data_IF_139926337132
#
_entry.id   IF_139926337132
#
_cell.length_a   1.000
_cell.length_b   1.000
_cell.length_c   1.000
_cell.angle_alpha   90.00
_cell.angle_beta   90.00
_cell.angle_gamma   90.00
#
_symmetry.space_group_name_H-M   'P 1'
#
loop_
_entity.id
_entity.type
_entity.pdbx_description
1 polymer ?
#
# COMPACT_ATOMS: atom_id res chain seq x y z
N UNK A 1 10.15 -23.17 -11.63
CA UNK A 1 9.66 -22.08 -10.52
C UNK A 1 11.26 -21.31 -10.86
N UNK A 2 10.97 -20.19 -10.78
CA UNK A 2 11.74 -18.80 -10.65
C UNK A 2 11.27 -18.11 -9.66
N UNK A 3 12.60 -18.02 -8.98
CA UNK A 3 12.82 -17.33 -7.52
C UNK A 3 13.72 -15.93 -7.22
N UNK A 4 12.96 -15.54 -6.76
CA UNK A 4 13.75 -14.09 -6.23
C UNK A 4 14.32 -14.30 -5.21
N UNK A 5 15.82 -13.48 -4.87
CA UNK A 5 16.65 -13.88 -3.50
C UNK A 5 16.60 -12.63 -3.46
N UNK A 6 16.36 -12.37 -1.69
CA UNK A 6 16.67 -11.38 -0.89
C UNK A 6 17.16 -11.71 0.50
N UNK A 7 18.03 -10.97 1.15
CA UNK A 7 18.79 -10.77 1.99
C UNK A 7 18.49 -9.39 2.89
N UNK A 8 17.67 -9.85 4.33
CA UNK A 8 17.22 -9.15 5.29
C UNK A 8 17.34 -9.59 6.80
N UNK A 9 17.86 -8.87 7.46
CA UNK A 9 18.16 -8.79 8.72
C UNK A 9 19.05 -9.96 8.83
N UNK A 10 19.87 -10.54 8.18
CA UNK A 10 21.33 -11.57 8.20
C UNK A 10 20.35 -12.66 7.92
N UNK A 11 19.06 -12.68 7.55
CA UNK A 11 18.29 -13.77 6.83
C UNK A 11 18.18 -13.86 5.29
N UNK A 12 18.46 -15.15 4.84
CA UNK A 12 18.60 -15.10 3.18
C UNK A 12 16.80 -15.71 3.06
N UNK A 13 16.06 -15.05 2.29
CA UNK A 13 15.09 -15.07 1.84
C UNK A 13 15.08 -15.47 0.13
N UNK A 14 14.17 -16.51 -0.10
CA UNK A 14 13.87 -16.69 -1.31
C UNK A 14 12.15 -16.49 -1.67
N UNK A 15 11.50 -16.00 -2.80
CA UNK A 15 10.24 -15.52 -2.91
C UNK A 15 10.10 -16.24 -4.07
N UNK A 16 8.93 -17.22 -4.54
CA UNK A 16 8.60 -17.26 -5.51
C UNK A 16 8.00 -16.31 -6.64
N UNK A 17 8.51 -16.16 -7.36
CA UNK A 17 8.10 -14.50 -8.68
C UNK A 17 6.59 -14.61 -9.24
N UNK A 18 6.04 -15.78 -9.28
CA UNK A 18 4.29 -15.94 -9.49
C UNK A 18 3.83 -16.10 -8.44
N UNK A 19 4.28 -16.09 -7.07
CA UNK A 19 3.11 -16.36 -6.03
C UNK A 19 3.75 -15.59 -5.00
N UNK A 20 3.33 -14.24 -4.55
CA UNK A 20 3.79 -13.60 -3.35
C UNK A 20 3.88 -14.04 -2.12
N UNK A 21 2.80 -15.36 -1.91
CA UNK A 21 2.68 -16.09 -1.02
C UNK A 21 4.12 -17.09 -0.41
N UNK A 22 3.84 -17.44 -1.29
CA UNK A 22 5.26 -18.46 -1.27
C UNK A 22 6.71 -18.20 -1.12
N UNK A 23 6.88 -18.12 0.06
CA UNK A 23 8.31 -17.40 0.70
C UNK A 23 8.74 -18.39 1.84
N UNK A 24 10.31 -18.67 1.63
CA UNK A 24 11.09 -19.56 2.62
C UNK A 24 12.40 -18.48 3.07
N UNK A 25 12.56 -19.03 4.10
CA UNK A 25 14.03 -18.70 4.94
C UNK A 25 14.76 -19.64 4.34
N UNK A 26 16.44 -19.16 4.59
CA UNK A 26 17.24 -20.40 4.63
C UNK A 26 17.59 -20.56 6.37
N UNK A 27 17.55 -21.63 6.88
CA UNK A 27 17.81 -22.06 7.95
C UNK A 27 19.29 -23.04 7.99
N UNK A 28 20.46 -22.49 8.77
CA UNK A 28 21.21 -23.60 9.25
C UNK A 28 21.15 -24.21 10.40
N UNK A 29 21.07 -25.60 10.43
CA UNK A 29 20.48 -26.72 11.20
C UNK A 29 21.80 -27.44 11.97
N UNK A 30 21.56 -27.28 13.47
CA UNK A 30 22.58 -28.36 14.07
C UNK A 30 22.82 -30.25 13.86
N UNK A 31 21.48 -30.48 13.55
CA UNK A 31 20.85 -31.73 13.12
C UNK A 31 20.65 -32.93 12.15
N UNK A 32 20.38 -31.61 11.09
CA UNK A 32 19.57 -32.00 9.61
C UNK A 32 20.48 -31.04 8.68
N UNK A 33 19.92 -31.30 7.42
CA UNK A 33 21.20 -30.53 6.26
C UNK A 33 20.49 -29.21 6.20
N UNK A 34 21.51 -28.16 5.81
CA UNK A 34 20.91 -26.86 6.14
C UNK A 34 19.64 -26.80 4.65
N UNK A 35 18.32 -25.82 4.79
CA UNK A 35 17.40 -25.82 3.78
C UNK A 35 16.68 -24.43 4.07
N UNK A 36 15.58 -24.58 3.07
CA UNK A 36 14.76 -23.52 2.68
C UNK A 36 13.75 -24.31 3.34
N UNK A 37 13.20 -23.24 4.76
CA UNK A 37 11.99 -23.59 5.31
C UNK A 37 10.79 -22.24 5.05
N UNK A 38 9.47 -23.09 4.87
CA UNK A 38 8.48 -21.72 4.65
C UNK A 38 7.93 -20.41 5.68
N UNK A 39 8.17 -19.88 5.25
CA UNK A 39 7.46 -18.24 6.12
C UNK A 39 6.32 -18.86 6.58
N UNK A 40 6.12 -18.70 7.69
CA UNK A 40 4.34 -18.10 8.21
C UNK A 40 4.08 -16.91 7.98
N UNK A 41 3.36 -16.50 6.99
CA UNK A 41 2.20 -14.74 6.77
C UNK A 41 1.32 -14.98 7.69
N UNK A 42 1.22 -13.94 8.24
CA UNK A 42 0.23 -13.19 8.81
C UNK A 42 -0.81 -12.68 8.40
N UNK A 43 -1.78 -12.83 8.80
CA UNK A 43 -3.14 -11.67 8.27
C UNK A 43 -3.37 -11.03 9.52
N UNK A 44 -3.18 -9.67 9.01
CA UNK A 44 -3.34 -8.71 10.73
C UNK A 44 -4.74 -7.75 10.02
N UNK A 45 -5.79 -7.46 10.95
CA UNK A 45 -6.49 -6.63 10.94
C UNK A 45 -6.59 -5.77 11.99
N UNK A 46 -6.46 -4.16 11.43
CA UNK A 46 -6.44 -3.34 12.40
C UNK A 46 -8.34 -2.64 12.75
N UNK A 47 -7.71 -1.98 13.89
CA UNK A 47 -9.30 -1.94 14.39
C UNK A 47 -10.31 -1.32 13.37
N UNK A 48 -9.46 -0.35 12.57
CA UNK A 48 -10.32 0.35 11.47
C UNK A 48 -10.77 -0.75 9.94
N UNK A 49 -10.93 -2.00 10.37
CA UNK A 49 -11.18 -2.65 9.46
C UNK A 49 -10.07 -3.05 8.06
N UNK A 50 -9.25 -2.28 8.28
CA UNK A 50 -7.40 -2.59 7.49
C UNK A 50 -7.12 -3.65 7.61
N UNK A 51 -6.84 -4.44 6.83
CA UNK A 51 -6.36 -5.77 6.41
C UNK A 51 -5.24 -5.46 5.38
N UNK A 52 -3.80 -6.32 6.03
CA UNK A 52 -2.56 -6.69 5.71
C UNK A 52 -2.05 -8.02 6.01
N UNK A 53 -1.08 -8.39 4.94
CA UNK A 53 -0.45 -9.63 5.38
C UNK A 53 1.23 -8.98 6.12
N UNK A 54 1.64 -9.49 7.35
CA UNK A 54 3.46 -9.46 8.05
C UNK A 54 3.61 -10.70 8.06
N UNK A 55 4.83 -10.43 7.58
CA UNK A 55 6.36 -11.52 8.16
C UNK A 55 6.67 -11.05 9.01
N UNK A 56 7.07 -11.81 10.24
CA UNK A 56 8.24 -11.76 11.47
C UNK A 56 9.61 -12.47 10.74
N UNK A 57 10.46 -12.20 11.40
CA UNK A 57 12.16 -11.79 10.70
C UNK A 57 12.70 -11.25 11.32
N UNK A 58 13.30 -11.96 12.58
CA UNK A 58 14.90 -11.74 13.61
C UNK A 58 14.24 -10.67 14.26
N UNK A 59 13.07 -10.77 15.18
CA UNK A 59 12.38 -9.65 15.67
C UNK A 59 12.05 -8.86 15.19
N UNK A 60 11.63 -8.90 14.11
CA UNK A 60 11.12 -7.92 13.12
C UNK A 60 9.78 -7.47 12.68
N UNK A 61 8.43 -7.03 12.41
CA UNK A 61 7.40 -7.52 11.67
C UNK A 61 7.79 -6.37 10.10
N UNK A 62 7.58 -7.32 9.49
CA UNK A 62 7.33 -6.71 7.70
C UNK A 62 6.42 -6.59 7.33
N UNK A 63 5.99 -5.92 6.41
CA UNK A 63 4.67 -5.35 5.35
C UNK A 63 5.15 -6.56 4.39
N UNK A 64 3.97 -7.71 3.67
CA UNK A 64 4.47 -8.41 2.54
C UNK A 64 4.90 -7.44 1.50
N UNK A 65 3.92 -6.54 1.45
CA UNK A 65 4.19 -5.36 0.21
C UNK A 65 5.78 -4.84 -0.12
N UNK A 66 5.92 -4.94 1.27
CA UNK A 66 7.37 -4.08 1.19
C UNK A 66 8.46 -5.29 0.56
N UNK A 67 8.24 -6.47 1.66
CA UNK A 67 8.88 -7.32 0.93
C UNK A 67 9.45 -8.30 -0.46
N UNK A 68 7.53 -7.75 -0.68
CA UNK A 68 7.52 -8.45 -2.46
C UNK A 68 8.40 -7.11 -3.16
N UNK A 69 7.94 -5.98 -2.83
CA UNK A 69 8.54 -4.85 -3.68
C UNK A 69 10.06 -4.96 -4.05
N UNK A 70 10.71 -4.85 -2.48
CA UNK A 70 12.03 -4.99 -2.37
C UNK A 70 12.78 -6.48 -3.03
N UNK A 71 12.04 -7.52 -3.51
CA UNK A 71 12.29 -8.64 -3.63
C UNK A 71 12.71 -8.20 -5.67
N UNK A 72 11.69 -7.18 -6.11
CA UNK A 72 11.94 -7.21 -7.31
C UNK A 72 12.41 -5.93 -7.33
N UNK A 73 12.39 -4.96 -6.39
CA UNK A 73 13.68 -3.59 -6.66
C UNK A 73 14.80 -3.34 -5.86
N UNK A 74 15.80 -3.55 -6.28
CA UNK A 74 16.73 -4.44 -5.27
C UNK A 74 17.32 -3.06 -4.71
N UNK A 75 17.54 -1.68 -5.04
CA UNK A 75 18.26 -0.67 -4.85
C UNK A 75 17.35 -0.01 -4.18
N UNK A 76 15.88 -0.37 -4.01
CA UNK A 76 14.77 0.25 -3.46
C UNK A 76 14.80 -0.37 -1.60
N UNK A 77 15.13 1.06 -1.07
CA UNK A 77 15.47 0.69 1.08
C UNK A 77 13.95 0.61 1.30
N UNK A 78 14.20 -0.62 2.00
CA UNK A 78 12.74 -1.36 2.54
C UNK A 78 13.01 -0.77 4.03
N UNK A 79 14.17 -0.53 4.72
CA UNK A 79 14.32 0.67 6.34
C UNK A 79 13.52 1.43 6.05
N UNK A 80 14.03 2.54 4.54
CA UNK A 80 13.40 4.03 4.83
C UNK A 80 11.70 4.24 5.47
N UNK A 81 11.70 4.68 6.17
CA UNK A 81 10.20 5.25 6.66
C UNK A 81 10.20 6.29 6.37
N UNK A 82 10.26 7.30 5.63
CA UNK A 82 9.92 8.64 5.59
C UNK A 82 8.43 8.72 5.02
N UNK A 83 7.89 9.90 4.91
CA UNK A 83 7.15 10.21 4.08
C UNK A 83 7.02 10.28 2.07
N UNK A 84 7.92 9.58 2.47
CA UNK A 84 8.42 9.70 0.47
C UNK A 84 8.37 8.38 0.18
N UNK A 85 8.10 6.85 0.96
CA UNK A 85 8.64 5.61 0.59
C UNK A 85 7.22 4.94 1.11
N UNK A 86 6.11 5.40 0.45
CA UNK A 86 4.93 4.55 1.01
C UNK A 86 4.72 3.13 -0.01
N UNK A 87 4.39 2.30 0.18
CA UNK A 87 4.10 1.33 -0.65
C UNK A 87 2.56 1.34 -0.63
N UNK A 88 1.71 1.84 -1.93
CA UNK A 88 0.43 1.52 -2.21
C UNK A 88 0.27 0.62 -3.19
N UNK A 89 -1.11 0.38 -3.23
CA UNK A 89 -1.76 -0.69 -4.07
C UNK A 89 -2.56 -0.28 -4.87
N UNK A 90 -2.00 -0.35 -5.78
CA UNK A 90 -3.47 0.30 -7.02
C UNK A 90 -4.37 0.19 -7.29
N UNK A 91 -5.12 -1.25 -6.93
CA UNK A 91 -6.26 -1.22 -7.09
C UNK A 91 -7.04 -0.95 -5.29
N UNK A 92 -6.25 -0.79 -4.68
CA UNK A 92 -6.92 -0.25 -3.20
C UNK A 92 -6.92 -1.63 -2.23
N UNK A 93 -6.69 -2.62 -2.83
CA UNK A 93 -6.74 -4.35 -2.26
C UNK A 93 -5.48 -4.39 -1.84
N UNK A 94 -5.63 -4.05 -0.34
CA UNK A 94 -4.37 -4.41 0.38
C UNK A 94 -3.63 -5.81 0.80
N UNK A 95 -4.94 -7.15 -0.02
CA UNK A 95 -4.10 -8.02 -0.04
C UNK A 95 -3.55 -8.77 -1.13
N UNK A 96 -3.78 -7.88 -2.38
CA UNK A 96 -3.06 -8.41 -3.69
C UNK A 96 -1.94 -7.79 -3.73
N UNK A 97 -0.62 -8.12 -3.17
CA UNK A 97 0.61 -8.11 -3.68
C UNK A 97 1.42 -8.11 -4.66
N UNK A 98 0.60 -8.82 -5.60
CA UNK A 98 1.70 -9.13 -7.04
C UNK A 98 2.48 -7.99 -7.30
N UNK A 99 3.32 -7.93 -7.89
CA UNK A 99 4.07 -6.71 -8.08
C UNK A 99 3.60 -5.62 -9.02
N UNK A 100 2.71 -6.27 -10.03
CA UNK A 100 2.18 -5.21 -10.86
C UNK A 100 1.13 -3.83 -10.27
N UNK A 101 0.50 -4.61 -8.62
CA UNK A 101 -0.10 -3.53 -8.05
C UNK A 101 0.50 -3.05 -7.14
N UNK A 102 2.02 -3.05 -7.05
CA UNK A 102 2.60 -1.66 -6.14
C UNK A 102 3.39 -1.30 -6.59
N UNK A 103 3.01 0.31 -6.03
CA UNK A 103 4.10 1.25 -6.29
C UNK A 103 4.78 1.82 -5.46
N UNK A 104 5.56 2.68 -5.32
CA UNK A 104 6.04 3.54 -3.98
C UNK A 104 5.39 5.00 -4.29
N UNK A 105 4.77 5.55 -3.40
CA UNK A 105 4.29 6.82 -3.40
C UNK A 105 4.24 7.32 -2.42
N UNK A 106 4.74 9.23 -2.34
CA UNK A 106 4.43 10.14 -1.30
C UNK A 106 3.25 9.34 -0.43
N UNK A 107 3.27 10.32 0.53
CA UNK A 107 2.17 10.24 1.74
C UNK A 107 1.36 11.25 0.60
N UNK A 108 1.46 12.20 -0.02
CA UNK A 108 0.38 12.97 -0.49
C UNK A 108 -0.11 12.44 -1.53
N UNK A 109 0.30 11.61 -2.80
CA UNK A 109 -0.04 10.49 -3.60
C UNK A 109 -0.35 9.38 -2.88
N UNK A 110 -0.17 9.02 -2.01
CA UNK A 110 -1.07 7.34 -1.14
C UNK A 110 -2.54 8.22 -0.80
N UNK A 111 -2.58 9.37 -0.48
CA UNK A 111 -3.65 9.81 -0.03
C UNK A 111 -4.57 10.20 -0.95
N UNK A 112 -4.38 10.21 -1.91
CA UNK A 112 -4.86 10.69 -3.67
C UNK A 112 -5.81 9.17 -3.96
N UNK A 113 -5.26 8.08 -4.04
CA UNK A 113 -5.45 7.17 -4.20
C UNK A 113 -6.96 6.72 -3.46
N UNK A 114 -6.93 7.09 -2.10
CA UNK A 114 -7.81 6.76 -1.37
C UNK A 114 -9.11 7.67 -2.15
N UNK A 115 -10.38 6.08 -1.75
CA UNK A 115 -11.49 6.67 -2.38
C UNK A 115 -12.49 7.31 -1.43
N UNK A 116 -12.15 8.60 -1.10
CA UNK A 116 -12.66 10.03 -0.63
C UNK A 116 -13.56 10.33 -1.16
N UNK A 117 -14.98 10.77 -0.28
CA UNK A 117 -15.93 10.97 -1.28
C UNK A 117 -15.95 12.54 -1.91
N UNK A 118 -15.58 13.39 -1.04
CA UNK A 118 -14.45 14.94 -1.18
C UNK A 118 -16.15 16.03 -1.18
N UNK A 119 -17.71 15.47 -0.95
CA UNK A 119 -18.60 16.39 -0.58
C UNK A 119 -19.30 16.12 0.59
N UNK A 120 -19.82 17.33 0.75
CA UNK A 120 -21.19 16.53 1.84
C UNK A 120 -22.22 17.35 1.75
N UNK A 121 -23.28 17.22 2.55
CA UNK A 121 -24.75 18.08 2.40
C UNK A 121 -24.36 18.99 3.74
N UNK A 122 -24.34 20.25 3.37
CA UNK A 122 -24.28 21.52 4.01
C UNK A 122 -25.49 22.16 4.26
N UNK A 123 -26.20 21.53 5.68
CA UNK A 123 -27.46 21.98 6.46
C UNK A 123 -27.74 23.37 5.91
N UNK A 124 -26.95 24.73 6.50
CA UNK A 124 -26.91 25.66 6.83
C UNK A 124 -27.52 26.82 5.23
N UNK A 125 -26.92 25.64 4.17
CA UNK A 125 -27.16 26.21 2.51
C UNK A 125 -28.17 25.24 1.72
N UNK A 126 -28.73 24.35 2.48
CA UNK A 126 -29.87 23.41 1.88
C UNK A 126 -28.93 22.83 0.62
N UNK A 127 -27.37 22.64 0.43
CA UNK A 127 -26.77 22.41 -0.72
C UNK A 127 -25.79 21.27 -0.54
N UNK A 128 -24.79 20.79 -1.47
CA UNK A 128 -23.96 19.70 -1.44
C UNK A 128 -22.87 20.79 -1.69
N UNK A 129 -22.15 20.69 -0.58
CA UNK A 129 -20.73 21.41 -1.11
C UNK A 129 -19.41 20.51 -1.00
N UNK A 130 -18.53 20.89 -2.00
CA UNK A 130 -17.53 19.89 -3.00
C UNK A 130 -16.18 20.84 -2.94
N UNK A 131 -14.98 19.99 -2.11
CA UNK A 131 -13.80 20.19 -1.96
C UNK A 131 -12.97 19.27 -1.85
N UNK A 132 -11.78 19.65 -2.56
CA UNK A 132 -10.36 19.34 -2.94
C UNK A 132 -9.52 19.03 -1.91
N UNK A 133 -8.50 18.59 -1.23
CA UNK A 133 -7.11 18.83 -0.60
C UNK A 133 -5.82 19.00 -2.00
N UNK A 134 -5.34 19.67 -1.90
CA UNK A 134 -4.24 20.10 -2.89
C UNK A 134 -2.95 20.63 -1.85
N UNK A 135 -1.67 20.04 -1.71
CA UNK A 135 -0.49 20.64 -0.91
C UNK A 135 -1.08 20.69 0.29
N UNK A 136 -1.99 20.02 0.99
CA UNK A 136 -2.07 20.13 2.71
C UNK A 136 -3.23 20.98 2.73
N UNK A 137 -3.50 21.87 1.61
CA UNK A 137 -4.73 23.44 1.30
C UNK A 137 -5.93 22.47 1.07
N UNK A 138 -7.26 23.08 1.78
CA UNK A 138 -8.64 22.92 1.05
C UNK A 138 -8.74 23.68 -0.18
N UNK A 139 -9.16 23.16 -1.12
CA UNK A 139 -9.62 23.86 -2.31
C UNK A 139 -11.06 24.12 -2.69
N UNK A 140 -11.91 25.06 -2.51
CA UNK A 140 -13.56 24.66 -2.94
C UNK A 140 -13.71 24.66 -4.20
N UNK A 141 -14.52 23.65 -4.54
CA UNK A 141 -14.92 23.44 -6.31
C UNK A 141 -16.42 24.17 -5.95
N UNK A 142 -17.60 24.66 -5.04
CA UNK A 142 -18.81 25.01 -5.26
C UNK A 142 -20.06 24.20 -4.46
N UNK A 143 -21.10 24.58 -4.48
CA UNK A 143 -22.36 24.25 -4.08
C UNK A 143 -22.87 23.91 -4.98
N UNK A 144 -23.67 22.63 -4.49
CA UNK A 144 -24.43 21.87 -5.81
C UNK A 144 -25.90 22.05 -5.55
N UNK A 145 -26.86 21.82 -6.03
CA UNK A 145 -28.41 21.36 -5.45
C UNK A 145 -28.59 20.13 -5.60
N UNK A 146 -27.60 19.10 -6.43
CA UNK A 146 -27.69 17.25 -6.62
C UNK A 146 -26.25 17.02 -6.33
N UNK A 147 -26.37 16.20 -5.21
CA UNK A 147 -25.39 15.02 -4.94
C UNK A 147 -24.74 14.20 -6.09
N UNK A 148 -24.94 14.31 -7.03
CA UNK A 148 -24.59 14.07 -8.67
C UNK A 148 -23.44 15.03 -8.74
N UNK A 149 -23.78 16.32 -8.70
CA UNK A 149 -23.76 17.47 -9.78
C UNK A 149 -22.15 17.56 -8.31
N UNK A 150 -22.14 17.54 -7.54
CA UNK A 150 -20.90 17.73 -6.49
C UNK A 150 -20.06 16.54 -6.76
N UNK A 151 -20.29 15.27 -6.87
CA UNK A 151 -19.66 14.32 -7.02
C UNK A 151 -18.96 14.09 -8.45
N UNK A 152 -19.55 14.59 -9.18
CA UNK A 152 -18.72 15.14 -10.71
C UNK A 152 -18.08 16.17 -10.26
N UNK A 153 -18.26 16.97 -10.05
CA UNK A 153 -17.33 18.18 -9.47
C UNK A 153 -15.79 17.77 -9.26
N UNK A 154 -16.11 16.83 -7.95
CA UNK A 154 -15.03 16.49 -7.32
C UNK A 154 -14.41 15.23 -8.19
N UNK A 155 -14.91 14.33 -9.10
CA UNK A 155 -14.19 13.58 -9.95
C UNK A 155 -13.19 14.35 -10.67
N UNK A 156 -13.83 15.40 -11.40
CA UNK A 156 -13.51 16.12 -12.23
C UNK A 156 -12.00 16.46 -11.78
N UNK A 157 -12.28 17.77 -10.34
CA UNK A 157 -10.98 17.68 -9.76
C UNK A 157 -9.45 16.96 -9.64
N UNK A 158 -10.24 16.01 -9.17
CA UNK A 158 -9.25 14.75 -8.74
C UNK A 158 -8.72 14.03 -10.25
N UNK A 159 -8.89 14.66 -11.08
CA UNK A 159 -8.32 14.02 -12.52
C UNK A 159 -7.39 15.29 -12.81
N UNK A 160 -7.54 16.39 -12.44
CA UNK A 160 -6.64 17.55 -12.90
C UNK A 160 -5.59 17.48 -11.81
N UNK A 161 -6.01 17.80 -10.18
CA UNK A 161 -4.96 17.99 -9.01
C UNK A 161 -4.20 16.54 -8.57
N UNK A 162 -4.90 15.15 -8.31
CA UNK A 162 -4.38 13.85 -8.03
C UNK A 162 -3.73 13.38 -9.32
N UNK A 163 -2.69 13.62 -9.64
CA UNK A 163 -2.21 12.84 -10.25
C UNK A 163 -1.01 12.08 -9.80
N UNK A 164 -1.02 10.47 -10.02
CA UNK A 164 -0.17 10.09 -9.78
C UNK A 164 0.74 9.24 -10.51
#
# INVERSE_FOLDING_TARGET
>A
MEWLYLELNNKKLRINKNDSMDIYTWRETKTKPDDWFKIKIKLETQKSGYKKYRIYINNNYYSLSRIIYKAHNKDWDITDISMNNFIDHINRDSLDNRIENLRVLTNQQNQFNRNAKGYSFHKRNNKWQTRIVINGKYKYLGYFDKEQDAAIAYLKAKEIYHKI
#
